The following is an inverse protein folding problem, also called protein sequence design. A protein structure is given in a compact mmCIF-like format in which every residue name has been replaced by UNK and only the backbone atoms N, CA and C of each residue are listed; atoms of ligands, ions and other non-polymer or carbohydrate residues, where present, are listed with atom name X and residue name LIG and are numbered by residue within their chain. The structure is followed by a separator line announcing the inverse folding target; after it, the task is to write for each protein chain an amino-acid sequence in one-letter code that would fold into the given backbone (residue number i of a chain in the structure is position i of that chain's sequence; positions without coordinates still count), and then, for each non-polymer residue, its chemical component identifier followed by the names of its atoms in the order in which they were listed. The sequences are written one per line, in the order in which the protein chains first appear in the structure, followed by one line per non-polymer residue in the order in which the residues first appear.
data_IF_513032820538
#
_entry.id   IF_513032820538
#
_cell.length_a   1.000
_cell.length_b   1.000
_cell.length_c   1.000
_cell.angle_alpha   90.00
_cell.angle_beta   90.00
_cell.angle_gamma   90.00
#
_symmetry.space_group_name_H-M   'P 1'
#
loop_
_entity.id
_entity.type
_entity.pdbx_description
1 polymer ?
#
# COMPACT_ATOMS: atom_id res chain seq x y z
N UNK A 1 -18.45 -41.83 22.62
CA UNK A 1 -18.84 -39.80 22.20
C UNK A 1 -17.54 -39.04 22.82
N UNK A 2 -16.68 -39.25 23.45
CA UNK A 2 -15.35 -37.92 23.70
C UNK A 2 -14.43 -38.70 22.44
N UNK A 3 -14.01 -40.04 21.83
CA UNK A 3 -13.42 -40.47 20.83
C UNK A 3 -14.19 -39.24 19.36
N UNK A 4 -15.36 -39.11 19.43
CA UNK A 4 -15.83 -39.08 18.22
C UNK A 4 -15.86 -37.31 18.17
N UNK A 5 -15.71 -36.55 19.07
CA UNK A 5 -15.47 -35.43 19.35
C UNK A 5 -14.58 -34.85 19.11
N UNK A 6 -13.00 -35.65 19.77
CA UNK A 6 -11.74 -35.36 19.29
C UNK A 6 -11.35 -35.51 17.94
N UNK A 7 -12.16 -36.48 17.26
CA UNK A 7 -11.67 -36.56 15.69
C UNK A 7 -12.52 -35.52 15.11
N UNK A 8 -13.52 -35.19 15.24
CA UNK A 8 -14.12 -33.96 14.61
C UNK A 8 -13.43 -32.48 15.22
N UNK A 9 -12.92 -32.51 16.38
CA UNK A 9 -11.90 -31.21 16.52
C UNK A 9 -10.68 -31.70 15.66
N UNK A 10 -10.08 -32.32 15.34
CA UNK A 10 -8.57 -32.55 15.39
C UNK A 10 -8.87 -32.26 13.16
N UNK A 11 -10.32 -32.75 12.58
CA UNK A 11 -10.43 -32.84 11.71
C UNK A 11 -10.77 -31.16 11.04
N UNK A 12 -11.88 -30.35 12.15
CA UNK A 12 -11.65 -28.84 12.17
C UNK A 12 -10.33 -28.13 11.96
N UNK A 13 -9.23 -28.68 13.15
CA UNK A 13 -8.35 -28.12 13.49
C UNK A 13 -7.34 -28.17 11.80
N UNK A 14 -7.55 -29.41 11.67
CA UNK A 14 -6.52 -29.70 10.21
C UNK A 14 -7.01 -28.64 9.37
N UNK A 15 -8.38 -28.38 9.18
CA UNK A 15 -8.98 -27.58 8.03
C UNK A 15 -8.70 -26.15 7.68
N UNK A 16 -8.48 -25.63 9.77
CA UNK A 16 -8.28 -24.28 9.98
C UNK A 16 -6.84 -24.16 9.53
N UNK A 17 -6.02 -25.37 9.66
CA UNK A 17 -4.48 -24.81 9.35
C UNK A 17 -4.05 -25.39 7.83
N UNK A 18 -4.79 -25.87 7.33
CA UNK A 18 -4.58 -25.36 5.54
C UNK A 18 -4.55 -23.94 5.20
N UNK A 19 -6.20 -23.44 5.78
CA UNK A 19 -6.43 -22.23 5.09
C UNK A 19 -5.69 -21.39 5.59
N UNK A 20 -4.91 -21.16 6.73
CA UNK A 20 -4.03 -20.56 7.46
C UNK A 20 -2.72 -20.43 6.60
N UNK A 21 -2.18 -21.88 6.11
CA UNK A 21 -1.34 -21.56 4.89
C UNK A 21 -1.60 -21.00 3.99
N UNK A 22 -2.79 -21.49 3.06
CA UNK A 22 -3.30 -20.63 1.93
C UNK A 22 -3.07 -19.41 1.90
N UNK A 23 -3.92 -18.50 3.38
CA UNK A 23 -4.05 -17.18 3.70
C UNK A 23 -2.72 -16.64 3.63
N UNK A 24 -1.50 -17.33 4.23
CA UNK A 24 0.25 -16.97 3.81
C UNK A 24 0.41 -16.78 3.06
N UNK A 25 0.48 -17.59 2.19
CA UNK A 25 0.32 -17.84 0.42
C UNK A 25 0.02 -16.67 -0.20
N UNK A 26 -1.08 -16.03 -0.20
CA UNK A 26 -1.90 -15.21 -0.66
C UNK A 26 -0.92 -13.51 -0.24
N UNK A 27 -0.98 -13.85 0.98
CA UNK A 27 -0.09 -12.48 1.82
C UNK A 27 1.38 -12.17 0.97
N UNK A 28 1.72 -13.00 0.93
CA UNK A 28 3.16 -13.09 -0.13
C UNK A 28 2.97 -12.62 -1.26
N UNK A 29 1.86 -13.38 -1.92
CA UNK A 29 2.04 -13.11 -3.11
C UNK A 29 1.10 -11.52 -3.52
N UNK A 30 -0.03 -11.15 -2.50
CA UNK A 30 -0.18 -9.93 -2.48
C UNK A 30 0.73 -8.44 -2.05
N UNK A 31 1.95 -8.65 -1.14
CA UNK A 31 2.73 -7.96 -0.75
C UNK A 31 3.99 -8.27 -1.88
N UNK A 32 4.48 -9.10 -2.48
CA UNK A 32 5.12 -9.13 -3.84
C UNK A 32 4.37 -8.48 -4.97
N UNK A 33 3.15 -8.38 -5.08
CA UNK A 33 2.59 -7.27 -6.29
C UNK A 33 1.89 -5.61 -5.69
N UNK A 34 2.24 -5.47 -4.48
CA UNK A 34 1.82 -4.57 -3.92
C UNK A 34 3.08 -4.04 -3.59
N UNK A 35 4.67 -4.50 -4.48
CA UNK A 35 5.78 -3.70 -4.25
C UNK A 35 5.73 -2.30 -5.47
N UNK A 36 6.05 -1.05 -4.59
CA UNK A 36 5.90 -0.32 -5.19
C UNK A 36 6.31 0.16 -6.57
N UNK A 37 7.65 -0.73 -6.85
CA UNK A 37 7.82 -0.52 -7.93
C UNK A 37 7.29 -1.18 -9.34
N UNK A 38 6.54 -2.10 -9.43
CA UNK A 38 5.40 -2.46 -9.93
C UNK A 38 4.07 -1.70 -10.26
N UNK A 39 3.90 -0.40 -9.40
CA UNK A 39 2.68 0.37 -9.59
C UNK A 39 3.12 1.49 -10.08
N UNK A 40 4.73 2.17 -10.04
CA UNK A 40 5.26 2.88 -10.33
C UNK A 40 5.91 2.35 -11.81
N UNK A 41 5.79 1.11 -12.25
CA UNK A 41 6.15 0.67 -13.59
C UNK A 41 5.56 0.93 -14.15
N UNK A 42 3.81 0.28 -13.97
CA UNK A 42 2.47 0.37 -14.45
C UNK A 42 2.21 1.63 -14.59
N UNK A 43 2.68 2.60 -13.91
CA UNK A 43 1.93 4.24 -13.75
C UNK A 43 2.83 4.79 -15.31
N UNK A 44 3.82 4.20 -15.67
CA UNK A 44 4.76 4.72 -16.25
C UNK A 44 4.80 4.32 -17.61
N UNK A 45 4.31 3.11 -17.99
CA UNK A 45 4.24 2.46 -18.73
C UNK A 45 2.90 2.28 -19.60
N UNK A 46 2.04 2.41 -18.93
CA UNK A 46 0.07 2.15 -19.59
C UNK A 46 -0.74 3.54 -19.03
N UNK A 47 -0.49 4.57 -18.14
CA UNK A 47 -0.81 5.61 -18.00
C UNK A 47 -0.14 7.01 -18.49
N UNK A 48 1.57 6.54 -19.02
CA UNK A 48 2.21 7.61 -19.45
C UNK A 48 2.98 8.98 -18.25
N UNK A 49 2.69 8.37 -16.87
CA UNK A 49 2.78 8.94 -15.68
C UNK A 49 4.02 9.28 -15.47
N UNK A 50 4.44 10.34 -15.03
CA UNK A 50 6.23 11.26 -14.58
C UNK A 50 5.98 11.35 -12.99
N UNK A 51 7.15 11.62 -12.54
CA UNK A 51 7.17 12.28 -11.50
C UNK A 51 6.65 14.00 -12.04
N UNK A 52 6.56 14.75 -11.24
CA UNK A 52 6.40 15.85 -12.02
C UNK A 52 7.49 16.92 -11.47
N UNK A 53 7.55 17.83 -12.64
CA UNK A 53 8.88 18.72 -11.33
C UNK A 53 8.26 20.19 -10.95
N UNK A 54 8.82 20.40 -9.97
CA UNK A 54 8.75 21.01 -8.74
C UNK A 54 7.85 22.56 -9.04
N UNK A 55 7.93 23.22 -9.79
CA UNK A 55 7.03 24.01 -11.13
C UNK A 55 5.88 23.38 -11.39
N UNK A 56 5.38 22.27 -11.32
CA UNK A 56 4.16 21.76 -11.53
C UNK A 56 3.54 21.35 -10.23
N UNK A 57 3.95 21.55 -9.06
CA UNK A 57 3.36 21.01 -8.05
C UNK A 57 2.82 22.38 -7.22
N UNK A 58 1.88 22.79 -7.07
CA UNK A 58 1.00 23.45 -6.35
C UNK A 58 0.67 23.21 -4.98
N UNK A 59 0.63 23.97 -3.81
CA UNK A 59 -0.06 23.52 -2.72
C UNK A 59 -0.94 24.56 -2.53
N UNK A 60 -1.78 23.51 -1.97
CA UNK A 60 -3.43 24.63 -1.64
C UNK A 60 -3.68 24.57 -0.26
N UNK A 61 -4.16 26.29 0.43
CA UNK A 61 -3.75 26.10 1.74
C UNK A 61 -5.54 26.58 1.69
N UNK A 62 -6.34 26.07 2.60
CA UNK A 62 -7.65 26.54 3.26
C UNK A 62 -7.54 27.20 4.25
N UNK A 63 -7.82 28.52 3.97
CA UNK A 63 -8.26 29.68 5.89
C UNK A 63 -9.37 28.82 6.65
N UNK A 64 -9.43 29.20 7.81
CA UNK A 64 -10.06 29.08 8.72
C UNK A 64 -11.97 29.49 8.45
N UNK A 65 -11.51 30.40 7.05
CA UNK A 65 -12.95 31.30 7.22
C UNK A 65 -13.40 30.63 5.17
N UNK A 66 -12.84 29.29 4.52
CA UNK A 66 -13.26 28.32 3.99
C UNK A 66 -12.36 28.75 2.36
N UNK A 67 -11.63 30.23 2.64
CA UNK A 67 -11.18 30.57 1.18
C UNK A 67 -10.08 29.70 1.04
N UNK A 68 -9.78 29.54 -0.36
CA UNK A 68 -8.95 28.20 -0.86
C UNK A 68 -7.48 29.70 -1.23
N UNK A 69 -6.39 29.21 -0.43
CA UNK A 69 -5.28 30.02 -1.92
C UNK A 69 -4.37 29.13 -2.39
N UNK A 70 -3.28 29.46 -3.30
CA UNK A 70 -2.65 28.25 -4.04
C UNK A 70 -1.21 29.43 -3.79
N UNK A 71 -0.46 28.63 -3.83
CA UNK A 71 1.24 28.95 -3.77
C UNK A 71 1.62 27.91 -5.22
N UNK A 72 2.37 28.42 -5.99
CA UNK A 72 2.68 27.65 -6.91
C UNK A 72 4.39 27.52 -6.68
N UNK A 73 4.82 26.14 -6.72
CA UNK A 73 6.34 25.86 -6.43
C UNK A 73 7.38 25.45 -5.27
N UNK A 74 6.45 25.61 -4.29
CA UNK A 74 6.94 24.71 -3.57
C UNK A 74 6.71 23.48 -3.10
N UNK A 75 7.84 22.62 -3.27
CA UNK A 75 7.93 20.83 -3.27
C UNK A 75 7.58 20.92 -1.18
N UNK A 76 6.90 20.15 -0.97
CA UNK A 76 6.83 20.23 0.48
C UNK A 76 7.71 19.35 1.33
N UNK A 77 7.92 17.87 -0.04
CA UNK A 77 9.08 17.54 0.35
C UNK A 77 10.27 17.35 -0.42
N UNK A 78 10.93 18.67 -0.06
CA UNK A 78 12.68 18.17 -0.72
C UNK A 78 13.65 17.25 0.44
N UNK A 79 13.51 16.39 0.42
CA UNK A 79 14.12 15.35 1.02
C UNK A 79 15.46 15.88 0.93
N UNK A 80 16.00 16.77 2.54
CA UNK A 80 17.21 17.12 2.79
C UNK A 80 18.25 15.82 3.11
N UNK A 81 18.84 16.15 1.94
CA UNK A 81 20.19 15.04 1.71
C UNK A 81 20.95 15.30 3.32
N UNK A 82 20.76 14.71 4.32
CA UNK A 82 21.67 15.18 4.78
C UNK A 82 23.23 14.39 4.86
N UNK A 83 24.04 14.98 4.45
CA UNK A 83 25.24 14.64 4.71
C UNK A 83 25.66 14.11 6.14
N UNK A 84 26.23 13.28 6.43
CA UNK A 84 27.23 12.34 7.23
C UNK A 84 27.64 11.73 6.68
#
# INVERSE_FOLDING_TARGET
RNRMAFVELQSMQSQRDALNTETGQLLLEEGAWAEHRRVEGLARERLAMSIPQSQQVVVVYADGQGRVSVAAGASPFTKTKGTR
#
